data_IF_758180326040
#
_entry.id   IF_758180326040
#
_cell.length_a   1.000
_cell.length_b   1.000
_cell.length_c   1.000
_cell.angle_alpha   90.00
_cell.angle_beta   90.00
_cell.angle_gamma   90.00
#
_symmetry.space_group_name_H-M   'P 1'
#
loop_
_entity.id
_entity.type
_entity.pdbx_description
1 polymer ?
#
# COMPACT_ATOMS: atom_id res chain seq x y z
N UNK A 1 -1.04 32.25 -5.30
CA UNK A 1 -1.80 31.73 -4.33
C UNK A 1 -0.64 30.75 -3.28
N UNK A 2 -0.68 31.26 -2.22
CA UNK A 2 -0.15 30.28 -0.83
C UNK A 2 -1.38 29.25 -0.63
N UNK A 3 -1.10 28.01 -1.17
CA UNK A 3 -1.67 27.02 -0.79
C UNK A 3 -1.16 26.25 0.48
N UNK A 4 -2.14 26.43 2.36
CA UNK A 4 -1.63 25.62 3.00
C UNK A 4 -2.03 24.39 3.02
N UNK A 5 -1.58 23.73 3.74
CA UNK A 5 -2.20 22.17 4.04
C UNK A 5 -1.81 21.74 5.64
N UNK A 6 -2.54 20.84 6.16
CA UNK A 6 -2.54 20.90 7.75
C UNK A 6 -1.49 19.87 8.05
N UNK A 7 -1.89 18.42 6.75
CA UNK A 7 -1.08 17.34 7.34
C UNK A 7 0.06 16.97 5.44
N UNK A 8 0.91 16.88 5.82
CA UNK A 8 1.89 16.17 4.83
C UNK A 8 2.07 14.89 4.76
N UNK A 9 2.20 14.22 4.10
CA UNK A 9 2.04 12.72 4.08
C UNK A 9 3.43 12.56 3.20
N UNK A 10 4.73 11.59 3.42
CA UNK A 10 5.71 11.53 2.87
C UNK A 10 5.69 9.99 2.13
N UNK A 11 5.50 9.97 0.59
CA UNK A 11 5.46 7.91 0.70
C UNK A 11 3.84 8.02 0.59
N UNK A 12 3.53 7.55 -1.15
CA UNK A 12 2.45 7.11 -1.19
C UNK A 12 2.48 5.90 -1.75
N UNK A 13 3.18 4.85 -1.04
CA UNK A 13 2.73 3.73 -0.97
C UNK A 13 1.95 2.95 0.00
N UNK A 14 1.48 2.06 0.27
CA UNK A 14 -0.22 1.58 1.08
C UNK A 14 -0.06 2.20 2.38
N UNK A 15 1.13 2.80 3.31
CA UNK A 15 1.25 2.85 4.22
C UNK A 15 0.48 4.39 4.15
N UNK A 16 1.07 5.18 3.49
CA UNK A 16 0.50 6.87 3.20
C UNK A 16 -0.68 6.59 2.95
N UNK A 17 -1.14 5.60 2.05
CA UNK A 17 -2.71 5.90 1.28
C UNK A 17 -3.16 5.35 2.41
N UNK A 18 -3.16 4.53 2.86
CA UNK A 18 -3.87 4.43 4.36
C UNK A 18 -4.29 5.54 5.19
N UNK A 19 -3.14 5.96 5.54
CA UNK A 19 -3.04 7.12 6.36
C UNK A 19 -4.08 8.42 5.72
N UNK A 20 -3.73 8.58 4.45
CA UNK A 20 -4.39 9.46 4.04
C UNK A 20 -5.97 9.16 3.76
N UNK A 21 -6.61 8.06 3.58
CA UNK A 21 -7.36 7.39 3.71
C UNK A 21 -8.08 7.93 4.85
N UNK A 22 -7.50 7.14 6.21
CA UNK A 22 -7.93 7.25 7.98
C UNK A 22 -7.89 8.93 7.99
N UNK A 23 -7.19 9.73 7.67
CA UNK A 23 -7.39 11.15 7.88
C UNK A 23 -8.52 11.54 7.58
N UNK A 24 -8.85 11.75 6.11
CA UNK A 24 -10.00 12.05 5.43
C UNK A 24 -11.00 11.80 5.70
N UNK A 25 -11.56 10.16 6.19
CA UNK A 25 -12.29 9.64 6.86
C UNK A 25 -12.76 10.09 8.47
N UNK A 26 -11.90 9.93 9.24
CA UNK A 26 -11.76 10.59 10.25
C UNK A 26 -11.85 12.17 10.61
N UNK A 27 -11.68 12.92 9.35
CA UNK A 27 -11.78 14.70 9.71
C UNK A 27 -11.78 14.89 8.10
N UNK A 28 -12.88 14.93 7.16
CA UNK A 28 -12.99 15.54 6.11
C UNK A 28 -12.99 17.09 5.83
N UNK A 29 -12.71 17.54 7.31
CA UNK A 29 -12.09 19.09 6.74
C UNK A 29 -11.11 19.15 6.74
N UNK A 30 -9.65 18.08 7.13
CA UNK A 30 -8.45 18.53 6.60
C UNK A 30 -8.01 18.40 5.24
N UNK A 31 -7.07 19.76 5.24
CA UNK A 31 -6.19 19.86 3.64
C UNK A 31 -4.97 18.64 3.88
N UNK A 32 -5.15 17.27 3.30
CA UNK A 32 -3.88 16.77 3.57
C UNK A 32 -3.27 17.04 1.48
N UNK A 33 -1.81 16.75 2.39
CA UNK A 33 -1.47 16.57 0.80
C UNK A 33 -0.04 15.18 0.87
N UNK A 34 -0.32 14.61 0.07
CA UNK A 34 0.66 13.26 -0.52
C UNK A 34 2.02 13.83 -1.13
N UNK A 35 2.81 13.41 -0.65
CA UNK A 35 4.43 13.58 -2.21
C UNK A 35 4.88 12.54 -2.08
N UNK A 36 5.78 12.05 -3.54
CA UNK A 36 5.99 10.54 -3.54
C UNK A 36 7.49 11.50 -4.58
N UNK A 37 8.74 10.36 -4.05
CA UNK A 37 9.65 10.74 -5.41
C UNK A 37 9.47 10.28 -7.02
N UNK A 38 8.30 9.03 -7.02
CA UNK A 38 8.05 8.84 -7.64
C UNK A 38 6.76 8.98 -8.71
N UNK A 39 7.05 8.58 -10.37
CA UNK A 39 5.38 9.28 -10.69
C UNK A 39 3.97 8.58 -10.54
N UNK A 40 3.29 9.01 -11.41
CA UNK A 40 1.83 8.67 -10.99
C UNK A 40 1.65 6.91 -11.48
N UNK A 41 1.06 6.13 -11.02
CA UNK A 41 0.54 4.70 -11.65
C UNK A 41 0.29 5.18 -13.07
N UNK A 42 -0.16 5.52 -13.46
CA UNK A 42 -0.26 5.24 -14.76
C UNK A 42 1.00 5.68 -15.59
N UNK A 43 1.88 6.33 -15.35
CA UNK A 43 3.30 6.82 -16.22
C UNK A 43 4.44 5.70 -15.43
N UNK A 44 4.33 5.27 -14.41
CA UNK A 44 5.22 4.30 -13.92
C UNK A 44 5.78 3.36 -14.91
N UNK A 45 6.97 2.95 -15.37
CA UNK A 45 7.58 2.09 -16.54
C UNK A 45 9.07 1.62 -15.95
N UNK A 46 8.72 0.64 -15.68
CA UNK A 46 10.51 -0.57 -15.43
C UNK A 46 10.83 -0.92 -16.79
N UNK A 47 12.06 -0.86 -16.95
CA UNK A 47 12.77 -1.22 -18.08
C UNK A 47 12.70 -2.91 -18.54
N UNK A 48 12.86 -3.47 -17.28
CA UNK A 48 13.07 -5.07 -17.17
C UNK A 48 11.49 -5.25 -17.27
N UNK A 49 10.37 -5.23 -16.70
CA UNK A 49 9.32 -5.25 -16.82
C UNK A 49 8.34 -4.63 -18.10
N UNK A 50 8.79 -3.78 -18.67
CA UNK A 50 8.53 -3.57 -20.24
C UNK A 50 9.64 -4.26 -21.71
N UNK A 51 10.77 -5.02 -20.94
CA UNK A 51 10.77 -5.91 -21.45
C UNK A 51 12.45 -5.57 -22.75
N UNK A 52 12.45 -3.94 -21.97
CA UNK A 52 13.40 -3.37 -22.69
C UNK A 52 15.23 -3.60 -22.38
N UNK A 53 15.21 -4.51 -21.65
CA UNK A 53 16.34 -4.49 -20.95
C UNK A 53 16.48 -5.88 -20.24
N UNK A 54 17.34 -6.32 -20.27
CA UNK A 54 17.86 -7.99 -19.27
C UNK A 54 18.05 -7.52 -17.96
N UNK A 55 18.31 -6.88 -17.55
CA UNK A 55 18.73 -6.82 -16.22
C UNK A 55 18.62 -5.36 -15.39
N UNK A 56 18.50 -5.15 -14.09
CA UNK A 56 18.45 -3.90 -13.53
C UNK A 56 19.25 -2.89 -14.11
N UNK A 57 19.09 -1.21 -14.34
CA UNK A 57 19.96 -0.47 -14.91
C UNK A 57 20.00 0.34 -13.45
N UNK A 58 19.26 0.12 -12.46
CA UNK A 58 19.46 0.83 -11.00
C UNK A 58 19.01 1.65 -11.13
N UNK A 59 17.97 2.66 -11.73
CA UNK A 59 17.05 3.83 -11.96
C UNK A 59 17.44 4.75 -10.66
N UNK A 60 17.42 5.82 -10.92
CA UNK A 60 17.69 7.22 -10.03
C UNK A 60 16.35 6.96 -8.69
N UNK A 61 15.54 6.90 -9.58
CA UNK A 61 14.22 6.81 -8.80
C UNK A 61 13.54 5.27 -9.85
N UNK A 62 13.12 4.19 -8.49
CA UNK A 62 12.54 2.80 -9.29
C UNK A 62 11.13 3.05 -9.48
N UNK A 63 11.05 3.00 -11.05
CA UNK A 63 9.27 2.79 -11.00
C UNK A 63 8.85 1.86 -10.63
N UNK A 64 9.48 0.84 -10.23
CA UNK A 64 8.56 -0.62 -9.33
C UNK A 64 8.67 -0.30 -7.64
N UNK A 65 9.23 0.19 -7.36
CA UNK A 65 9.51 0.64 -6.06
C UNK A 65 8.37 1.93 -5.51
N UNK A 66 9.02 3.09 -6.16
CA UNK A 66 8.75 4.30 -5.82
C UNK A 66 7.72 4.88 -6.88
N UNK A 67 6.47 5.87 -6.50
CA UNK A 67 5.52 6.63 -6.71
C UNK A 67 3.81 5.92 -6.13
N UNK A 68 3.11 6.55 -6.23
CA UNK A 68 1.77 6.25 -5.94
C UNK A 68 1.47 4.34 -5.86
N UNK A 69 0.78 4.16 -4.85
CA UNK A 69 0.90 2.39 -4.86
C UNK A 69 1.96 2.12 -4.34
N UNK A 70 3.09 2.51 -4.67
CA UNK A 70 4.35 1.87 -3.91
C UNK A 70 4.81 0.58 -5.12
N UNK A 71 5.37 -0.15 -4.14
CA UNK A 71 5.33 -1.18 -4.94
C UNK A 71 4.32 -2.58 -4.94
N UNK A 72 3.34 -2.11 -4.31
CA UNK A 72 1.75 -3.05 -4.20
C UNK A 72 1.38 -2.90 -5.45
N UNK A 73 1.67 -1.83 -6.17
CA UNK A 73 0.87 -1.22 -7.65
C UNK A 73 0.94 -2.59 -8.96
N UNK A 74 2.60 -2.93 -8.72
CA UNK A 74 3.23 -3.57 -9.52
C UNK A 74 2.96 -5.38 -8.54
N UNK A 75 2.44 -5.79 -7.57
CA UNK A 75 2.13 -6.95 -7.30
C UNK A 75 0.93 -7.44 -8.26
N UNK A 76 0.95 -8.95 -7.26
CA UNK A 76 -0.24 -9.71 -7.72
C UNK A 76 -1.59 -9.85 -7.23
N UNK A 77 -1.28 -8.92 -6.39
CA UNK A 77 -2.75 -8.46 -5.57
C UNK A 77 -2.78 -9.96 -4.20
N UNK A 78 -2.12 -10.38 -3.80
CA UNK A 78 -2.05 -11.78 -2.60
C UNK A 78 -1.87 -10.74 -1.55
N UNK A 79 -2.67 -11.22 -0.50
CA UNK A 79 -2.94 -9.87 0.90
C UNK A 79 -3.14 -11.75 1.50
N UNK A 80 -1.72 -11.66 2.48
CA UNK A 80 -1.70 -12.98 4.04
C UNK A 80 -2.48 -12.15 4.78
N UNK A 81 -3.89 -12.80 5.69
CA UNK A 81 -3.97 -12.62 6.69
C UNK A 81 -3.62 -13.73 8.21
N UNK A 82 -2.45 -13.01 8.04
CA UNK A 82 -1.72 -13.83 9.32
C UNK A 82 -0.23 -13.01 10.40
N UNK A 83 -0.60 -13.14 11.29
CA UNK A 83 0.64 -12.67 12.02
C UNK A 83 1.45 -12.98 12.24
N UNK A 84 1.81 -14.26 11.13
CA UNK A 84 3.16 -15.66 11.10
C UNK A 84 4.27 -15.18 9.94
N UNK A 85 3.64 -13.55 8.98
CA UNK A 85 4.12 -13.83 7.95
C UNK A 85 5.16 -12.72 7.63
N UNK A 86 5.79 -12.37 9.24
CA UNK A 86 6.88 -11.44 9.44
C UNK A 86 6.31 -10.16 10.09
N UNK A 87 6.82 -9.34 10.53
CA UNK A 87 6.97 -8.17 10.91
C UNK A 87 7.38 -8.26 12.36
N UNK A 88 6.62 -7.30 13.41
CA UNK A 88 6.93 -6.74 14.58
C UNK A 88 5.69 -6.32 15.28
N UNK A 89 4.62 -6.47 14.22
CA UNK A 89 3.52 -5.84 15.13
C UNK A 89 2.97 -6.11 16.51
N UNK A 90 2.97 -7.65 16.67
CA UNK A 90 2.72 -8.29 17.78
C UNK A 90 3.62 -7.71 19.00
N UNK A 91 4.65 -7.23 19.06
CA UNK A 91 5.58 -6.30 19.78
C UNK A 91 5.04 -5.44 20.38
N UNK A 92 4.03 -4.86 19.80
CA UNK A 92 3.44 -3.63 20.51
C UNK A 92 2.14 -3.77 20.42
N UNK A 93 1.70 -4.50 19.88
CA UNK A 93 0.09 -4.93 20.41
C UNK A 93 -0.42 -6.36 20.32
N UNK A 94 -1.46 -6.42 21.22
CA UNK A 94 -2.31 -7.97 21.31
C UNK A 94 -2.30 -8.52 19.96
N UNK A 95 -1.66 -9.86 19.75
CA UNK A 95 -2.31 -10.26 18.22
C UNK A 95 -3.70 -9.95 17.93
N UNK A 96 -4.91 -10.01 18.74
CA UNK A 96 -6.48 -10.03 18.34
C UNK A 96 -6.57 -8.62 17.45
N UNK A 97 -5.96 -7.68 18.23
CA UNK A 97 -5.90 -6.35 17.51
C UNK A 97 -5.46 -6.08 16.25
N UNK A 98 -4.32 -6.54 16.43
CA UNK A 98 -3.25 -6.86 14.80
C UNK A 98 -4.21 -7.59 14.00
N UNK A 99 -4.75 -8.73 14.20
CA UNK A 99 -5.93 -9.69 13.06
C UNK A 99 -7.25 -8.41 12.90
N UNK A 100 -8.23 -7.62 13.72
CA UNK A 100 -9.14 -6.53 13.49
C UNK A 100 -8.72 -5.43 12.43
N UNK A 101 -7.05 -4.83 12.90
CA UNK A 101 -6.59 -4.35 11.62
C UNK A 101 -5.94 -4.87 10.48
N UNK A 102 -6.08 -5.86 10.18
CA UNK A 102 -5.82 -6.76 8.71
C UNK A 102 -7.38 -6.93 8.23
N UNK A 103 -8.30 -7.19 9.27
CA UNK A 103 -9.70 -7.10 8.81
C UNK A 103 -10.35 -6.34 8.42
N UNK A 104 -9.83 -4.86 9.03
CA UNK A 104 -10.37 -3.75 8.36
C UNK A 104 -9.76 -3.10 7.09
N UNK A 105 -8.43 -3.39 7.42
CA UNK A 105 -7.55 -3.32 5.78
C UNK A 105 -8.27 -3.66 4.67
N UNK A 106 -8.69 -5.31 4.77
CA UNK A 106 -9.15 -5.98 3.79
C UNK A 106 -10.74 -5.72 3.45
N UNK A 107 -11.39 -4.76 4.73
CA UNK A 107 -13.14 -4.40 4.15
C UNK A 107 -13.00 -3.11 3.47
N UNK A 108 -11.56 -2.62 3.51
CA UNK A 108 -11.81 -1.33 2.35
C UNK A 108 -10.64 -2.01 0.95
N UNK A 109 -10.23 -2.64 1.04
CA UNK A 109 -9.70 -3.45 -0.55
C UNK A 109 -10.55 -3.75 -0.90
N UNK A 110 -11.71 -4.61 -0.49
CA UNK A 110 -12.96 -5.37 -1.00
C UNK A 110 -13.81 -4.21 -1.35
N UNK A 111 -14.39 -3.26 -0.66
CA UNK A 111 -14.87 -2.24 -1.53
C UNK A 111 -14.21 -1.52 -2.33
N UNK A 112 -13.26 -2.08 -2.79
CA UNK A 112 -12.21 -0.86 -3.82
C UNK A 112 -12.23 -2.09 -4.77
N UNK A 113 -12.96 -3.13 -4.55
CA UNK A 113 -13.10 -4.49 -5.86
C UNK A 113 -11.91 -5.21 -6.32
N UNK A 114 -11.46 -5.49 -4.53
CA UNK A 114 -10.41 -7.07 -4.01
C UNK A 114 -11.88 -8.44 -4.10
N UNK A 115 -11.10 -9.22 -4.59
CA UNK A 115 -12.13 -10.43 -4.36
C UNK A 115 -12.37 -10.25 -2.40
N UNK A 116 -13.67 -11.03 -2.24
CA UNK A 116 -13.44 -11.88 -0.95
C UNK A 116 -12.97 -13.75 -1.15
N UNK A 117 -12.15 -13.84 -2.06
CA UNK A 117 -11.88 -15.50 -1.81
C UNK A 117 -10.82 -15.30 -1.59
N UNK A 118 -10.57 -15.87 0.32
CA UNK A 118 -9.97 -16.91 0.91
C UNK A 118 -9.24 -17.86 0.56
N UNK A 119 -7.80 -18.02 0.38
CA UNK A 119 -7.58 -19.21 0.03
C UNK A 119 -6.99 -19.72 1.67
N UNK A 120 -7.32 -20.93 1.85
CA UNK A 120 -6.40 -21.46 2.72
C UNK A 120 -5.15 -22.62 2.60
N UNK A 121 -3.76 -22.58 2.66
CA UNK A 121 -3.22 -23.90 2.90
C UNK A 121 -3.33 -25.09 3.66
N UNK A 122 -4.52 -24.55 4.81
CA UNK A 122 -4.95 -25.89 5.42
C UNK A 122 -5.26 -27.00 4.78
N UNK A 123 -4.93 -28.28 4.59
CA UNK A 123 -5.56 -29.33 4.27
C UNK A 123 -6.68 -29.91 5.09
N UNK A 124 -8.30 -29.52 4.26
CA UNK A 124 -9.50 -29.84 5.00
C UNK A 124 -9.15 -31.08 5.79
N UNK A 125 -9.25 -31.53 6.66
CA UNK A 125 -8.91 -32.31 8.06
C UNK A 125 -10.03 -33.71 8.05
#
# INVERSE_FOLDING_TARGET
MNTRYDVAIIGCGEAGIFAGYELMHRNPGLKVVTLDQGADIYTRSCPIVAGKVKECIHCKVCDTMCGFGGAGAFSDGKYNFTTAFGGWLTDFMPKREVMELIDYVDSINMRHGATDQVFSTETPA
#
